data_IF_960133505021
#
_entry.id   IF_960133505021
#
_cell.length_a   1.000
_cell.length_b   1.000
_cell.length_c   1.000
_cell.angle_alpha   90.00
_cell.angle_beta   90.00
_cell.angle_gamma   90.00
#
_symmetry.space_group_name_H-M   'P 1'
#
loop_
_entity.id
_entity.type
_entity.pdbx_description
1 polymer ?
#
# COMPACT_ATOMS: atom_id res chain seq x y z
N UNK A 1 -22.48 38.28 12.76
CA UNK A 1 -21.27 37.64 12.47
C UNK A 1 -20.51 36.92 13.07
N UNK A 2 -21.50 35.25 13.23
CA UNK A 2 -21.06 34.14 13.88
C UNK A 2 -20.59 33.42 12.98
N UNK A 3 -19.02 33.77 13.34
CA UNK A 3 -17.96 32.35 12.19
C UNK A 3 -18.83 31.06 12.47
N UNK A 4 -19.65 30.83 11.04
CA UNK A 4 -20.27 29.65 11.17
C UNK A 4 -19.02 28.61 10.77
N UNK A 5 -17.84 28.36 11.81
CA UNK A 5 -17.21 27.42 12.08
C UNK A 5 -17.66 26.25 10.91
N UNK A 6 -17.33 26.17 9.87
CA UNK A 6 -17.37 24.71 9.13
C UNK A 6 -16.70 23.58 9.95
N UNK A 7 -17.52 23.18 10.62
CA UNK A 7 -16.74 21.59 11.37
C UNK A 7 -16.86 21.24 10.05
N UNK A 8 -15.56 21.29 9.82
CA UNK A 8 -14.51 19.93 8.92
C UNK A 8 -15.01 18.71 9.66
N UNK A 9 -15.84 17.72 9.18
CA UNK A 9 -15.91 16.27 9.43
C UNK A 9 -14.56 15.90 9.01
N UNK A 10 -13.54 16.82 9.92
CA UNK A 10 -11.93 16.89 9.47
C UNK A 10 -11.60 15.28 9.75
N UNK A 11 -11.00 14.90 8.71
CA UNK A 11 -10.01 13.36 9.14
C UNK A 11 -9.13 13.67 10.17
N UNK A 12 -9.17 13.13 11.35
CA UNK A 12 -7.72 13.32 12.42
C UNK A 12 -6.40 12.98 11.37
N UNK A 13 -5.90 14.19 12.31
CA UNK A 13 -4.37 14.21 11.46
C UNK A 13 -3.76 12.94 11.35
N UNK A 14 -3.91 12.40 12.36
CA UNK A 14 -3.04 10.41 12.38
C UNK A 14 -3.57 10.11 11.01
N UNK A 15 -5.12 9.98 10.15
CA UNK A 15 -5.83 9.26 9.58
C UNK A 15 -5.43 10.19 8.03
N UNK A 16 -4.84 11.49 7.90
CA UNK A 16 -4.64 12.03 6.50
C UNK A 16 -2.91 11.58 6.89
N UNK A 17 -2.30 11.41 7.57
CA UNK A 17 -0.85 11.19 7.29
C UNK A 17 -0.70 9.33 6.79
N UNK A 18 -1.64 8.56 7.91
CA UNK A 18 -1.59 7.11 7.24
C UNK A 18 -2.09 7.15 5.89
N UNK A 19 -3.39 7.82 5.21
CA UNK A 19 -3.42 8.03 3.98
C UNK A 19 -2.56 8.72 2.98
N UNK A 20 -1.47 10.14 3.21
CA UNK A 20 -0.42 10.07 3.18
C UNK A 20 0.46 9.12 2.42
N UNK A 21 1.11 8.56 3.52
CA UNK A 21 1.85 7.49 3.30
C UNK A 21 1.51 6.31 3.04
N UNK A 22 0.41 5.98 3.12
CA UNK A 22 -0.39 4.39 2.28
C UNK A 22 -0.18 4.95 0.59
N UNK A 23 -0.41 6.19 0.25
CA UNK A 23 -0.77 6.42 -1.22
C UNK A 23 0.98 6.92 -1.39
N UNK A 24 2.00 7.00 -0.66
CA UNK A 24 2.91 7.45 -1.29
C UNK A 24 3.80 5.39 -1.68
N UNK A 25 3.58 5.12 -0.38
CA UNK A 25 4.23 3.63 -0.49
C UNK A 25 3.30 3.00 -1.84
N UNK A 26 2.39 2.92 -1.86
CA UNK A 26 1.22 2.30 -2.65
C UNK A 26 2.09 2.69 -4.58
N UNK A 27 2.05 4.04 -4.74
CA UNK A 27 2.42 4.48 -6.06
C UNK A 27 3.79 3.79 -6.17
N UNK A 28 4.53 4.18 -4.91
CA UNK A 28 6.02 3.81 -5.50
C UNK A 28 6.18 1.89 -5.80
N UNK A 29 5.13 1.20 -5.29
CA UNK A 29 4.98 0.11 -5.18
C UNK A 29 4.24 -1.02 -6.98
N UNK A 30 3.81 -0.13 -7.26
CA UNK A 30 2.78 0.15 -8.34
C UNK A 30 4.14 0.26 -9.52
N UNK A 31 4.91 1.48 -9.70
CA UNK A 31 5.94 2.10 -9.82
C UNK A 31 6.73 0.76 -10.52
N UNK A 32 7.24 0.13 -8.98
CA UNK A 32 8.19 -1.13 -9.40
C UNK A 32 7.56 -2.18 -9.92
N UNK A 33 6.56 -2.66 -9.93
CA UNK A 33 5.48 -3.50 -11.01
C UNK A 33 5.65 -3.32 -12.17
N UNK A 34 5.41 -1.87 -12.64
CA UNK A 34 5.26 -1.58 -14.17
C UNK A 34 6.83 -1.75 -14.75
N UNK A 35 7.72 -1.43 -13.85
CA UNK A 35 9.02 -1.32 -14.35
C UNK A 35 9.31 -2.72 -14.70
N UNK A 36 9.10 -3.65 -13.84
CA UNK A 36 9.10 -4.82 -13.89
C UNK A 36 8.82 -5.87 -15.29
N UNK A 37 7.24 -5.41 -15.18
CA UNK A 37 6.29 -5.68 -16.69
C UNK A 37 7.08 -5.31 -17.80
N UNK A 38 7.58 -4.32 -17.88
CA UNK A 38 8.44 -3.45 -19.20
C UNK A 38 9.65 -4.16 -19.64
N UNK A 39 10.61 -4.72 -18.01
CA UNK A 39 12.13 -5.19 -18.28
C UNK A 39 12.26 -6.82 -18.62
N UNK A 40 11.19 -7.81 -18.47
CA UNK A 40 10.96 -8.97 -19.07
C UNK A 40 12.05 -9.78 -18.56
N UNK A 41 12.46 -9.29 -17.20
CA UNK A 41 13.85 -9.55 -16.83
C UNK A 41 13.70 -10.18 -15.27
N UNK A 42 14.18 -11.96 -15.05
CA UNK A 42 13.72 -12.00 -13.92
C UNK A 42 14.57 -11.58 -12.59
N UNK A 43 13.72 -10.74 -11.55
CA UNK A 43 14.70 -9.89 -10.96
C UNK A 43 13.98 -10.18 -9.64
N UNK A 44 14.82 -10.43 -8.18
CA UNK A 44 14.48 -10.18 -6.73
C UNK A 44 13.54 -8.98 -6.80
N UNK A 45 11.75 -10.04 -6.42
CA UNK A 45 10.57 -9.05 -6.39
C UNK A 45 11.06 -8.13 -5.09
N UNK A 46 9.65 -7.77 -4.16
CA UNK A 46 9.78 -7.34 -3.15
C UNK A 46 8.02 -6.97 -2.47
N UNK A 47 7.42 -6.88 -1.65
CA UNK A 47 6.58 -6.95 -0.96
C UNK A 47 6.34 -5.48 -0.18
N UNK A 48 4.48 -5.01 0.09
CA UNK A 48 4.17 -4.56 0.86
C UNK A 48 3.27 -5.05 1.36
N UNK A 49 2.90 -5.10 2.99
CA UNK A 49 2.40 -5.61 3.65
C UNK A 49 1.75 -4.62 4.87
N UNK A 50 0.84 -4.13 4.57
CA UNK A 50 -0.32 -3.41 5.40
C UNK A 50 -1.35 -3.99 6.17
N UNK A 51 -1.25 -3.65 7.57
CA UNK A 51 -1.25 -4.66 8.64
C UNK A 51 -2.51 -3.92 9.27
N UNK A 52 -3.39 -3.01 8.69
CA UNK A 52 -4.26 -2.10 9.59
C UNK A 52 -5.67 -2.72 9.00
N UNK A 53 -6.93 -2.68 10.19
CA UNK A 53 -6.39 -3.38 11.37
C UNK A 53 -6.14 -4.27 12.24
N UNK A 54 -6.69 -5.05 11.00
CA UNK A 54 -6.28 -6.64 11.37
C UNK A 54 -6.00 -7.39 10.34
N UNK A 55 -6.35 -6.95 8.86
CA UNK A 55 -6.26 -8.16 7.59
C UNK A 55 -5.14 -7.45 6.98
N UNK A 56 -3.82 -8.22 6.66
CA UNK A 56 -2.99 -8.22 6.10
C UNK A 56 -3.42 -8.36 4.75
N UNK A 57 -3.47 -6.45 4.08
CA UNK A 57 -3.30 -6.16 2.85
C UNK A 57 -2.00 -5.67 2.16
N UNK A 58 -1.36 -7.16 1.65
CA UNK A 58 -0.04 -7.50 0.96
C UNK A 58 -0.70 -6.96 -0.35
N UNK A 59 0.41 -6.50 -1.18
CA UNK A 59 1.12 -6.29 -3.04
C UNK A 59 2.34 -6.89 -2.77
N UNK A 60 2.67 -8.25 -3.32
CA UNK A 60 3.93 -8.89 -3.75
C UNK A 60 4.32 -8.60 -5.24
N UNK A 61 5.32 -8.09 -6.06
CA UNK A 61 5.58 -8.18 -7.72
C UNK A 61 6.98 -9.15 -7.81
N UNK A 62 7.17 -9.09 -8.83
CA UNK A 62 8.59 -9.91 -9.36
C UNK A 62 8.02 -11.28 -9.02
N UNK A 63 9.17 -12.39 -9.15
CA UNK A 63 9.04 -13.68 -10.17
C UNK A 63 8.33 -14.63 -9.07
N UNK A 64 8.49 -14.50 -7.60
CA UNK A 64 7.89 -14.90 -6.82
C UNK A 64 6.85 -14.64 -6.08
N UNK A 65 6.38 -13.38 -6.64
CA UNK A 65 5.17 -12.99 -6.04
C UNK A 65 3.76 -13.63 -5.84
N UNK A 66 3.46 -14.74 -6.71
CA UNK A 66 2.54 -15.59 -6.25
C UNK A 66 3.09 -16.46 -5.06
N UNK A 67 4.09 -17.17 -4.90
CA UNK A 67 4.72 -17.54 -3.72
C UNK A 67 4.46 -16.73 -2.85
N UNK A 68 4.99 -15.62 -2.75
CA UNK A 68 4.84 -14.31 -1.38
C UNK A 68 3.60 -14.40 -0.83
N UNK A 69 2.80 -13.69 -1.55
CA UNK A 69 1.23 -13.91 -1.90
C UNK A 69 0.46 -15.13 -1.14
N UNK A 70 0.77 -15.97 -1.38
CA UNK A 70 0.13 -17.40 -0.63
C UNK A 70 1.10 -17.68 0.98
N UNK A 71 1.97 -17.55 0.67
CA UNK A 71 2.50 -17.67 2.15
C UNK A 71 1.90 -16.67 2.98
N UNK A 72 2.15 -15.32 2.82
CA UNK A 72 1.40 -14.14 3.36
C UNK A 72 -0.20 -14.46 4.14
N UNK A 73 -1.11 -15.00 2.88
CA UNK A 73 -2.42 -15.62 3.21
C UNK A 73 -2.53 -16.49 4.50
N UNK A 74 -1.71 -17.40 4.09
CA UNK A 74 -0.87 -18.60 5.12
C UNK A 74 -1.05 -18.46 6.79
N UNK A 75 0.18 -17.44 6.98
CA UNK A 75 0.35 -17.02 7.78
C UNK A 75 -0.20 -15.38 8.31
N UNK A 76 -1.37 -14.99 7.44
CA UNK A 76 -1.90 -14.30 8.87
C UNK A 76 -3.30 -14.06 9.07
#
# INVERSE_FOLDING_TARGET
MVDMYEEEAGLSLGVKLFILGFLLIFTGALLLMIAQAARGGGVSGGVVVVVFPFIPVGVAWGDYASVILVVLTVIA
#
